data_IF_713090955119
#
_entry.id   IF_713090955119
#
_cell.length_a   1.000
_cell.length_b   1.000
_cell.length_c   1.000
_cell.angle_alpha   90.00
_cell.angle_beta   90.00
_cell.angle_gamma   90.00
#
_symmetry.space_group_name_H-M   'P 1'
#
loop_
_entity.id
_entity.type
_entity.pdbx_description
1 polymer ?
#
# COMPACT_ATOMS: atom_id res chain seq x y z
N UNK A 1 -12.75 -28.71 -17.12
CA UNK A 1 -13.15 -27.77 -15.69
C UNK A 1 -12.21 -26.86 -15.63
N UNK A 2 -12.29 -25.63 -15.33
CA UNK A 2 -11.30 -24.17 -15.50
C UNK A 2 -10.37 -24.46 -14.47
N UNK A 3 -9.24 -24.53 -14.36
CA UNK A 3 -8.78 -24.76 -13.09
C UNK A 3 -8.41 -23.28 -12.23
N UNK A 4 -9.14 -22.68 -11.54
CA UNK A 4 -9.07 -21.50 -10.72
C UNK A 4 -8.34 -21.09 -10.22
N UNK A 5 -7.48 -22.68 -9.30
CA UNK A 5 -6.06 -21.82 -8.89
C UNK A 5 -5.59 -21.49 -9.94
N UNK A 6 -5.13 -21.87 -10.63
CA UNK A 6 -4.17 -21.21 -11.54
C UNK A 6 -4.51 -20.18 -12.29
N UNK A 7 -5.61 -19.44 -12.83
CA UNK A 7 -5.97 -18.46 -12.94
C UNK A 7 -5.73 -17.43 -12.53
N UNK A 8 -6.24 -17.76 -10.49
CA UNK A 8 -6.05 -17.17 -9.81
C UNK A 8 -4.44 -16.56 -9.74
N UNK A 9 -3.51 -17.83 -9.95
CA UNK A 9 -2.13 -17.01 -9.75
C UNK A 9 -1.70 -16.39 -10.52
N UNK A 10 -1.73 -16.85 -11.72
CA UNK A 10 -1.81 -15.40 -13.17
C UNK A 10 -1.98 -14.47 -12.55
N UNK A 11 -3.24 -14.22 -12.49
CA UNK A 11 -4.05 -12.57 -12.35
C UNK A 11 -2.69 -12.20 -10.84
N UNK A 12 -2.86 -12.51 -9.99
CA UNK A 12 -1.42 -11.89 -9.28
C UNK A 12 -0.10 -11.47 -9.66
N UNK A 13 0.16 -12.23 -10.66
CA UNK A 13 1.31 -12.26 -11.26
C UNK A 13 1.49 -10.97 -11.96
N UNK A 14 0.50 -11.11 -12.66
CA UNK A 14 -0.31 -9.68 -14.20
C UNK A 14 -0.41 -8.48 -13.10
N UNK A 15 -1.09 -8.80 -12.20
CA UNK A 15 -1.31 -7.66 -10.88
C UNK A 15 0.04 -7.06 -10.41
N UNK A 16 0.73 -8.08 -9.89
CA UNK A 16 2.48 -7.77 -10.22
C UNK A 16 3.30 -7.08 -10.66
N UNK A 17 3.34 -7.45 -11.73
CA UNK A 17 4.12 -6.83 -13.02
C UNK A 17 3.20 -5.08 -12.99
N UNK A 18 1.68 -5.03 -13.38
CA UNK A 18 1.34 -3.82 -13.30
C UNK A 18 1.66 -2.62 -11.77
N UNK A 19 1.51 -3.42 -10.78
CA UNK A 19 2.19 -2.78 -9.65
C UNK A 19 3.23 -2.20 -9.57
N UNK A 20 4.21 -2.89 -10.59
CA UNK A 20 5.70 -2.16 -10.94
C UNK A 20 5.93 -1.45 -11.54
N UNK A 21 4.86 -1.47 -12.86
CA UNK A 21 5.27 -0.13 -13.94
C UNK A 21 4.38 0.88 -13.03
N UNK A 22 3.43 0.97 -12.03
CA UNK A 22 2.85 2.21 -11.63
C UNK A 22 4.22 2.51 -10.73
N UNK A 23 4.67 1.74 -9.78
CA UNK A 23 5.87 2.37 -9.33
C UNK A 23 6.92 2.92 -10.09
N UNK A 24 7.30 3.11 -11.40
CA UNK A 24 7.87 3.87 -12.23
C UNK A 24 7.09 4.91 -12.25
N UNK A 25 5.80 5.35 -11.74
CA UNK A 25 5.32 7.04 -11.77
C UNK A 25 5.35 7.43 -10.43
N UNK A 26 6.43 7.13 -9.79
CA UNK A 26 6.24 7.82 -8.85
C UNK A 26 6.71 9.15 -8.51
N UNK A 27 6.31 10.09 -7.76
CA UNK A 27 6.32 11.48 -7.22
C UNK A 27 6.57 11.38 -5.81
N UNK A 28 6.96 12.90 -5.66
CA UNK A 28 7.06 13.53 -4.56
C UNK A 28 5.65 14.19 -3.88
N UNK A 29 5.15 13.53 -2.31
CA UNK A 29 3.78 14.46 -2.27
C UNK A 29 4.20 15.59 -1.59
N UNK A 30 5.01 15.75 -0.95
CA UNK A 30 5.45 16.90 0.02
C UNK A 30 6.90 17.40 -0.54
N UNK A 31 6.89 18.52 -1.07
CA UNK A 31 8.41 18.77 -1.46
C UNK A 31 9.13 19.14 -0.41
N UNK A 32 8.93 19.19 0.69
CA UNK A 32 9.63 19.42 1.37
C UNK A 32 10.49 18.16 1.98
N UNK A 33 9.90 16.54 1.54
CA UNK A 33 10.48 15.31 2.10
C UNK A 33 10.27 14.91 0.29
N UNK A 34 11.22 15.04 -1.01
CA UNK A 34 11.21 14.29 -1.58
C UNK A 34 11.61 13.15 -1.62
N UNK A 35 12.26 12.36 -0.79
CA UNK A 35 12.62 11.12 -0.72
C UNK A 35 10.69 9.91 -0.16
N UNK A 36 10.08 10.61 0.28
CA UNK A 36 8.81 10.03 0.22
C UNK A 36 8.29 9.98 -0.80
N UNK A 37 7.93 9.19 -1.40
CA UNK A 37 7.08 9.19 -3.00
C UNK A 37 6.01 8.67 -2.66
N UNK A 38 4.83 9.10 -3.37
CA UNK A 38 3.57 8.36 -3.55
C UNK A 38 3.54 7.86 -4.93
N UNK A 39 2.81 6.74 -5.26
CA UNK A 39 2.50 6.08 -6.55
C UNK A 39 1.19 5.54 -6.05
N UNK A 40 0.95 4.94 -7.66
CA UNK A 40 -0.27 4.10 -7.84
C UNK A 40 -0.12 2.57 -7.50
N UNK A 41 0.89 1.79 -7.28
CA UNK A 41 0.91 0.67 -7.44
C UNK A 41 0.33 0.11 -6.48
N UNK A 42 -0.57 0.87 -5.21
CA UNK A 42 -1.21 0.10 -4.23
C UNK A 42 -2.73 -0.51 -5.18
N UNK A 43 -2.80 0.61 -5.57
CA UNK A 43 -4.29 -0.05 -6.78
C UNK A 43 -3.98 -1.56 -7.17
N UNK A 44 -3.22 -2.60 -7.85
CA UNK A 44 -3.09 -3.61 -8.13
C UNK A 44 -2.71 -4.48 -6.88
N UNK A 45 -2.35 -4.14 -5.83
CA UNK A 45 -2.50 -4.82 -4.50
C UNK A 45 -3.84 -4.92 -3.95
N UNK A 46 -4.52 -3.53 -4.11
CA UNK A 46 -5.75 -3.96 -3.24
C UNK A 46 -6.72 -4.69 -4.68
N UNK A 47 -6.52 -4.93 -5.55
CA UNK A 47 -7.19 -5.93 -6.63
C UNK A 47 -6.95 -7.12 -6.33
N UNK A 48 -5.88 -7.56 -6.04
CA UNK A 48 -5.01 -8.86 -4.94
C UNK A 48 -5.71 -8.83 -3.55
N UNK A 49 -6.23 -8.22 -3.02
CA UNK A 49 -6.61 -8.22 -1.92
C UNK A 49 -7.98 -8.57 -2.26
N UNK A 50 -9.14 -8.40 -3.25
CA UNK A 50 -10.04 -8.90 -3.40
C UNK A 50 -9.91 -10.09 -3.86
N UNK A 51 -9.12 -10.84 -4.92
CA UNK A 51 -9.23 -11.87 -5.71
C UNK A 51 -8.87 -12.71 -4.41
N UNK A 52 -8.06 -12.95 -3.66
CA UNK A 52 -7.01 -13.80 -2.69
C UNK A 52 -6.90 -13.57 -1.22
N UNK A 53 -7.62 -12.30 -0.93
CA UNK A 53 -7.57 -11.53 0.45
C UNK A 53 -6.09 -11.00 0.70
N UNK A 54 -5.72 -11.06 2.02
CA UNK A 54 -4.53 -10.38 2.26
C UNK A 54 -3.21 -11.43 2.19
N UNK A 55 -3.37 -12.33 1.86
CA UNK A 55 -2.43 -13.45 0.76
C UNK A 55 -2.13 -12.72 -0.28
N UNK A 56 -3.30 -12.66 -1.09
CA UNK A 56 -3.09 -11.75 -2.21
C UNK A 56 -2.26 -10.86 -2.64
N UNK A 57 -2.79 -10.05 -1.43
CA UNK A 57 -2.11 -8.32 -1.49
C UNK A 57 -0.79 -8.59 -1.15
N UNK A 58 -0.66 -9.25 -0.18
CA UNK A 58 0.93 -9.66 0.25
C UNK A 58 1.59 -10.25 -0.85
N UNK A 59 1.14 -10.90 -2.09
CA UNK A 59 1.48 -11.21 -3.31
C UNK A 59 2.34 -10.46 -4.33
N UNK A 60 1.30 -9.85 -4.45
CA UNK A 60 1.38 -8.50 -5.28
C UNK A 60 2.10 -7.49 -4.53
N UNK A 61 2.34 -7.24 -3.55
CA UNK A 61 3.14 -5.84 -2.71
C UNK A 61 4.31 -6.72 -2.80
N UNK A 62 4.55 -7.89 -2.48
CA UNK A 62 5.95 -8.27 -2.47
C UNK A 62 7.01 -8.48 -3.59
N UNK A 63 5.85 -8.96 -4.93
CA UNK A 63 6.60 -9.30 -6.51
C UNK A 63 7.08 -7.47 -6.62
N UNK A 64 6.22 -6.26 -6.15
CA UNK A 64 6.40 -4.90 -6.82
C UNK A 64 7.79 -4.51 -6.00
N UNK A 65 7.76 -4.53 -4.56
CA UNK A 65 8.69 -4.03 -3.88
C UNK A 65 10.30 -4.88 -4.22
N UNK A 66 9.90 -6.32 -4.44
CA UNK A 66 11.12 -7.26 -4.66
C UNK A 66 11.56 -7.03 -6.08
N UNK A 67 10.67 -6.28 -6.75
CA UNK A 67 11.87 -6.20 -8.29
C UNK A 67 12.04 -4.46 -8.16
N UNK A 68 11.65 -3.83 -7.15
CA UNK A 68 11.88 -2.24 -7.24
C UNK A 68 13.23 -2.32 -6.32
N UNK A 69 13.51 -3.39 -5.59
CA UNK A 69 14.71 -3.59 -5.32
C UNK A 69 15.89 -4.00 -5.78
N UNK A 70 15.59 -4.85 -6.64
CA UNK A 70 16.38 -5.39 -7.45
C UNK A 70 16.91 -4.18 -8.32
N UNK A 71 16.21 -3.08 -8.59
CA UNK A 71 16.35 -1.81 -9.63
C UNK A 71 16.80 -1.25 -9.04
N UNK A 72 16.48 -0.90 -8.21
CA UNK A 72 17.11 0.52 -7.27
C UNK A 72 18.49 0.14 -6.36
N UNK A 73 18.87 -1.18 -5.73
CA UNK A 73 20.06 -2.08 -5.14
C UNK A 73 19.49 -1.58 -3.63
N UNK A 74 18.71 -0.46 -2.92
CA UNK A 74 18.08 0.09 -1.92
C UNK A 74 19.08 0.98 -1.56
N UNK A 75 18.78 1.66 -0.15
CA UNK A 75 19.16 2.46 0.34
C UNK A 75 20.94 1.97 0.78
N UNK A 76 22.29 2.44 0.63
CA UNK A 76 23.12 1.80 0.72
C UNK A 76 23.07 0.19 0.68
N UNK A 77 22.75 -0.21 -0.17
CA UNK A 77 21.99 -1.75 0.08
C UNK A 77 21.62 -2.41 0.63
N UNK A 78 20.81 -1.43 1.91
CA UNK A 78 20.10 -2.34 2.58
C UNK A 78 18.44 -1.94 2.17
N UNK A 79 17.34 -2.92 1.94
CA UNK A 79 16.05 -2.69 1.55
C UNK A 79 15.36 -1.78 2.40
N UNK A 80 15.89 -0.85 2.94
CA UNK A 80 14.79 0.03 3.77
C UNK A 80 13.45 0.73 3.72
N UNK A 81 14.00 1.43 2.26
CA UNK A 81 12.49 1.98 1.77
C UNK A 81 11.71 1.07 0.85
N UNK A 82 11.73 0.07 0.21
CA UNK A 82 11.32 -1.14 -0.02
C UNK A 82 10.47 -2.14 0.89
N UNK A 83 11.47 -2.13 2.08
CA UNK A 83 10.82 -2.52 3.21
C UNK A 83 9.30 -1.62 4.12
N UNK A 84 9.85 -0.70 4.47
CA UNK A 84 8.49 0.41 4.59
C UNK A 84 7.85 0.88 4.02
N UNK A 85 8.08 0.54 2.77
CA UNK A 85 6.87 0.69 1.47
C UNK A 85 5.85 -0.83 1.61
N UNK A 86 6.66 -1.52 1.64
CA UNK A 86 5.70 -3.42 1.53
C UNK A 86 4.62 -3.08 3.13
N UNK A 87 5.07 -2.78 4.56
CA UNK A 87 4.33 -2.57 5.79
C UNK A 87 3.51 -1.52 5.50
N UNK A 88 3.61 -0.44 4.79
CA UNK A 88 3.14 0.53 4.60
C UNK A 88 1.78 -0.01 3.97
N UNK A 89 1.73 -0.72 2.66
CA UNK A 89 1.05 -1.14 2.04
C UNK A 89 0.05 -2.56 2.84
N UNK A 90 0.92 -2.84 3.04
CA UNK A 90 0.13 -3.80 4.40
C UNK A 90 -0.98 -3.45 5.18
N UNK A 91 -0.02 -2.78 6.15
CA UNK A 91 -0.86 -1.98 6.57
C UNK A 91 -2.73 -1.51 5.94
N UNK A 92 -2.14 -0.67 5.21
CA UNK A 92 -3.46 -0.47 4.93
C UNK A 92 -4.53 -1.24 4.06
N UNK A 93 -3.41 -2.30 3.59
CA UNK A 93 -4.79 -3.46 2.77
C UNK A 93 -5.66 -4.34 4.05
N UNK A 94 -4.53 -4.82 5.42
CA UNK A 94 -5.22 -5.19 6.11
C UNK A 94 -6.53 -4.38 7.05
N UNK A 95 -6.20 -3.36 7.17
CA UNK A 95 -7.43 -2.09 7.25
C UNK A 95 -8.54 -2.42 6.46
N UNK A 96 -8.34 -1.92 5.64
CA UNK A 96 -9.22 -2.60 4.16
C UNK A 96 -9.91 -4.05 4.00
N UNK A 97 -9.32 -4.76 4.27
CA UNK A 97 -9.35 -6.37 4.59
C UNK A 97 -10.57 -6.46 5.83
N UNK A 98 -10.55 -5.60 7.04
CA UNK A 98 -11.54 -5.94 8.30
C UNK A 98 -12.50 -5.22 7.70
N UNK A 99 -12.60 -4.11 6.64
CA UNK A 99 -13.63 -2.99 6.44
C UNK A 99 -14.83 -3.78 5.78
N UNK A 100 -13.75 -4.66 4.67
CA UNK A 100 -14.38 -4.84 3.58
C UNK A 100 -15.24 -6.47 3.83
N UNK A 101 -14.85 -7.11 4.80
CA UNK A 101 -15.53 -8.31 5.85
C UNK A 101 -16.68 -7.67 6.56
N UNK A 102 -16.72 -6.86 7.07
CA UNK A 102 -18.03 -6.09 7.60
C UNK A 102 -19.05 -5.51 7.35
N UNK A 103 -18.40 -4.17 5.78
CA UNK A 103 -19.53 -3.67 4.74
C UNK A 103 -19.41 -4.01 3.53
N UNK A 104 -20.73 -4.70 3.24
CA UNK A 104 -20.94 -5.66 2.15
C UNK A 104 -21.53 -4.67 1.08
N UNK A 105 -21.47 -4.89 0.11
CA UNK A 105 -22.45 -3.97 -1.16
C UNK A 105 -21.47 -2.98 -1.54
N UNK A 106 -22.51 -1.58 -2.35
CA UNK A 106 -21.65 -0.47 -2.55
C UNK A 106 -21.38 0.47 -1.80
N UNK A 107 -20.20 0.77 -1.43
CA UNK A 107 -19.88 1.86 -0.33
C UNK A 107 -20.30 3.58 -0.62
N UNK A 108 -21.19 3.52 -0.09
CA UNK A 108 -21.86 5.27 -0.15
C UNK A 108 -20.71 6.49 0.91
N UNK A 109 -20.92 7.26 0.59
CA UNK A 109 -20.18 8.67 0.93
C UNK A 109 -19.32 8.13 2.86
N UNK A 110 -20.43 8.10 3.36
CA UNK A 110 -19.76 7.48 4.98
C UNK A 110 -18.91 6.47 4.88
N UNK A 111 -19.40 5.42 4.18
CA UNK A 111 -18.47 4.40 4.17
C UNK A 111 -16.78 4.95 3.61
N UNK A 112 -17.14 5.36 2.41
CA UNK A 112 -15.53 6.40 2.09
C UNK A 112 -14.77 6.90 3.11
N UNK A 113 -15.83 7.87 3.64
CA UNK A 113 -14.40 8.80 4.83
C UNK A 113 -14.04 8.05 6.19
N UNK A 114 -15.05 7.02 6.22
CA UNK A 114 -14.35 5.50 7.15
C UNK A 114 -13.07 5.43 6.87
N UNK A 115 -13.50 4.91 5.45
CA UNK A 115 -11.79 4.15 5.23
C UNK A 115 -10.87 5.16 4.98
N UNK A 116 -10.91 6.44 4.48
CA UNK A 116 -9.99 7.27 4.19
C UNK A 116 -9.46 7.93 5.92
N UNK A 117 -10.35 8.06 6.82
CA UNK A 117 -10.10 8.19 7.89
C UNK A 117 -9.04 6.91 9.00
N UNK A 118 -9.42 5.61 8.65
CA UNK A 118 -8.83 4.28 9.24
C UNK A 118 -7.56 4.29 8.49
N UNK A 119 -7.44 4.18 7.15
CA UNK A 119 -6.54 3.83 6.30
C UNK A 119 -5.31 5.14 6.90
N UNK A 120 -5.66 6.65 6.69
CA UNK A 120 -4.70 7.63 7.31
C UNK A 120 -4.27 7.54 8.35
N UNK A 121 -5.32 7.18 9.55
CA UNK A 121 -4.30 7.06 10.82
C UNK A 121 -3.95 5.65 10.94
N UNK A 122 -4.54 4.68 10.84
CA UNK A 122 -3.27 3.75 10.74
C UNK A 122 -2.47 3.12 9.87
N UNK A 123 -2.31 3.96 9.00
CA UNK A 123 -0.86 3.91 8.35
C UNK A 123 -0.06 4.99 8.78
N UNK A 124 -0.48 6.07 9.33
CA UNK A 124 0.24 6.96 10.08
C UNK A 124 0.98 7.02 11.18
N UNK A 125 0.25 5.93 12.21
CA UNK A 125 0.61 5.70 13.54
C UNK A 125 1.98 4.23 13.26
N UNK A 126 1.45 3.13 12.17
CA UNK A 126 2.65 2.41 12.18
C UNK A 126 3.73 3.11 11.59
N UNK A 127 3.70 3.64 10.62
CA UNK A 127 4.82 4.46 9.80
C UNK A 127 5.67 5.29 10.51
N UNK A 128 4.80 5.78 11.48
CA UNK A 128 5.61 7.07 12.61
C UNK A 128 5.91 6.38 13.53
N UNK A 129 5.91 4.92 13.95
CA UNK A 129 6.54 4.34 14.42
C UNK A 129 7.38 3.85 14.04
N UNK A 130 7.57 2.92 13.21
CA UNK A 130 8.82 2.07 12.34
C UNK A 130 9.81 3.50 11.71
N UNK A 131 9.63 4.14 11.39
CA UNK A 131 10.34 6.01 10.92
C UNK A 131 11.15 6.24 12.41
N UNK A 132 10.50 5.91 13.05
CA UNK A 132 11.18 6.81 14.51
C UNK A 132 12.04 5.93 15.37
N UNK A 133 11.65 4.35 15.31
CA UNK A 133 12.49 3.59 15.96
C UNK A 133 13.05 2.36 15.08
N UNK A 134 13.46 2.20 13.62
CA UNK A 134 14.14 1.36 12.95
C UNK A 134 14.86 2.32 11.65
N UNK A 135 13.15 3.02 11.19
CA UNK A 135 14.18 3.72 9.49
C UNK A 135 15.71 4.78 10.07
N UNK A 136 14.87 5.51 10.75
CA UNK A 136 15.62 7.22 10.93
C UNK A 136 16.60 6.51 11.95
N UNK A 137 16.84 5.92 12.86
CA UNK A 137 18.22 5.26 13.30
C UNK A 137 19.08 4.66 12.14
N UNK A 138 18.58 3.90 11.51
CA UNK A 138 19.55 3.31 10.23
C UNK A 138 19.90 4.24 9.41
N UNK A 139 19.23 4.83 9.26
CA UNK A 139 19.81 6.48 8.45
C UNK A 139 20.59 7.03 9.10
N UNK A 140 20.67 7.46 10.05
CA UNK A 140 21.97 7.98 11.03
C UNK A 140 23.14 7.63 11.41
N UNK A 141 22.86 6.35 12.18
CA UNK A 141 23.83 5.62 13.00
C UNK A 141 24.75 4.56 11.69
N UNK A 142 24.05 4.29 10.51
CA UNK A 142 24.37 3.17 9.45
C UNK A 142 25.04 4.03 8.41
N UNK A 143 23.79 5.12 7.76
CA UNK A 143 24.04 5.60 6.62
C UNK A 143 25.06 7.14 6.68
N UNK A 144 24.79 7.66 8.10
CA UNK A 144 25.72 8.96 8.11
C UNK A 144 24.71 10.28 7.67
N UNK A 145 23.53 9.76 7.71
CA UNK A 145 22.91 11.04 7.19
C UNK A 145 22.26 12.17 8.34
N UNK A 146 22.50 13.37 7.82
CA UNK A 146 22.86 14.86 8.83
C UNK A 146 21.43 15.40 9.38
N UNK A 147 20.56 14.19 10.29
CA UNK A 147 19.66 14.23 10.67
C UNK A 147 19.79 14.61 12.36
N UNK A 148 19.21 15.90 12.34
CA UNK A 148 19.45 16.61 13.47
C UNK A 148 18.70 16.18 14.42
N UNK A 149 16.91 15.68 14.19
CA UNK A 149 16.31 15.97 14.82
C UNK A 149 14.84 14.67 14.46
N UNK A 150 15.46 13.75 14.97
CA UNK A 150 14.45 12.32 14.41
C UNK A 150 12.86 12.99 14.39
N UNK A 151 12.52 13.04 16.01
CA UNK A 151 10.95 13.54 16.60
C UNK A 151 10.67 14.60 15.25
N UNK A 152 11.39 15.63 15.07
CA UNK A 152 11.18 16.76 14.37
C UNK A 152 10.41 16.01 12.60
N UNK A 153 11.41 15.11 12.48
CA UNK A 153 11.23 14.73 11.02
C UNK A 153 10.30 13.70 10.60
N UNK A 154 9.85 12.74 11.66
CA UNK A 154 8.74 12.21 11.73
C UNK A 154 7.46 13.09 12.21
N UNK A 155 7.68 14.39 12.54
CA UNK A 155 6.26 15.30 12.49
C UNK A 155 5.93 15.71 11.33
N UNK A 156 6.76 16.34 10.96
CA UNK A 156 7.19 17.19 9.76
C UNK A 156 6.54 16.91 8.33
N UNK A 157 7.40 15.61 7.98
CA UNK A 157 7.51 14.93 7.00
C UNK A 157 6.79 13.56 6.81
N UNK A 158 7.05 12.76 7.59
CA UNK A 158 6.41 11.34 8.00
C UNK A 158 5.03 11.32 8.49
N UNK A 159 4.82 12.10 9.03
CA UNK A 159 2.87 12.18 9.58
C UNK A 159 1.96 12.76 8.34
N UNK A 160 2.44 13.90 8.20
CA UNK A 160 1.87 14.90 7.04
C UNK A 160 1.67 14.04 5.35
N UNK A 161 2.97 13.45 5.46
CA UNK A 161 3.08 12.66 4.27
C UNK A 161 2.04 11.44 4.74
N UNK A 162 1.87 10.68 5.34
CA UNK A 162 1.34 9.10 5.81
C UNK A 162 -0.14 9.54 5.75
N UNK A 163 -0.83 10.46 6.11
CA UNK A 163 -1.76 11.22 6.43
C UNK A 163 -2.61 11.35 4.71
N UNK A 164 -1.75 12.53 4.28
CA UNK A 164 -2.16 12.45 3.07
C UNK A 164 -2.13 10.80 1.78
N UNK A 165 -1.22 10.47 1.79
CA UNK A 165 -1.15 9.07 1.19
C UNK A 165 -2.37 8.36 1.59
N UNK A 166 -2.97 7.88 2.65
CA UNK A 166 -3.69 7.11 3.72
C UNK A 166 -5.10 7.77 3.13
N UNK A 167 -5.45 9.06 2.98
CA UNK A 167 -6.67 9.93 2.35
C UNK A 167 -6.48 9.75 1.07
N UNK A 168 -6.05 10.13 -0.14
CA UNK A 168 -5.93 9.75 -1.38
C UNK A 168 -6.21 8.23 -1.76
N UNK A 169 -5.38 7.36 -1.40
CA UNK A 169 -5.68 5.81 -1.51
C UNK A 169 -7.16 5.91 -0.93
N UNK A 170 -7.54 5.99 -0.13
CA UNK A 170 -8.83 5.43 0.78
C UNK A 170 -10.05 6.27 -0.37
N UNK A 171 -9.65 7.14 -1.08
CA UNK A 171 -10.36 8.00 -1.90
C UNK A 171 -10.78 6.73 -2.94
N UNK A 172 -9.50 6.69 -3.98
CA UNK A 172 -9.07 6.12 -4.96
C UNK A 172 -9.33 4.56 -4.73
N UNK A 173 -9.33 3.90 -4.06
CA UNK A 173 -9.58 2.55 -3.55
C UNK A 173 -10.99 1.83 -3.46
N UNK A 174 -11.79 2.95 -2.57
CA UNK A 174 -12.95 2.95 -2.79
C UNK A 174 -13.58 3.07 -3.64
N UNK A 175 -12.97 4.10 -4.74
CA UNK A 175 -13.90 4.15 -6.05
C UNK A 175 -13.30 3.36 -7.27
N UNK A 176 -12.35 2.41 -6.68
CA UNK A 176 -12.22 1.33 -7.92
C UNK A 176 -13.05 0.26 -7.01
N UNK A 177 -12.98 -0.60 -5.85
CA UNK A 177 -13.96 -0.85 -5.19
C UNK A 177 -15.24 -1.08 -5.90
N UNK A 178 -15.65 0.40 -6.00
CA UNK A 178 -17.58 0.73 -6.42
C UNK A 178 -17.76 -0.04 -8.08
N UNK A 179 -16.42 0.55 -8.60
CA UNK A 179 -16.45 -0.26 -9.89
C UNK A 179 -16.30 -1.47 -10.30
N UNK A 180 -15.14 -2.06 -9.83
CA UNK A 180 -14.56 -3.59 -10.26
C UNK A 180 -15.90 -4.36 -9.47
N UNK A 181 -16.19 -4.01 -8.13
CA UNK A 181 -17.02 -5.50 -7.55
C UNK A 181 -17.99 -5.90 -8.55
N UNK A 182 -18.75 -5.36 -9.21
CA UNK A 182 -19.78 -5.71 -9.98
C UNK A 182 -19.90 -7.05 -11.17
N UNK A 183 -18.06 -6.43 -11.77
CA UNK A 183 -17.73 -7.50 -12.66
C UNK A 183 -16.67 -8.86 -12.14
N UNK A 184 -16.09 -8.26 -11.13
CA UNK A 184 -15.40 -9.36 -10.42
C UNK A 184 -15.83 -10.45 -9.64
N UNK A 185 -17.26 -10.03 -8.92
CA UNK A 185 -18.28 -11.36 -8.63
C UNK A 185 -18.93 -11.95 -9.64
N UNK A 186 -19.33 -10.87 -11.07
CA UNK A 186 -19.48 -11.67 -11.93
C UNK A 186 -18.65 -12.90 -12.78
N UNK A 187 -17.81 -12.53 -12.70
CA UNK A 187 -16.34 -13.61 -13.04
C UNK A 187 -15.96 -14.51 -11.45
N UNK A 188 -16.32 -14.58 -10.69
CA UNK A 188 -16.35 -15.39 -9.46
C UNK A 188 -14.62 -15.29 -8.66
N UNK A 189 -14.44 -14.07 -9.15
CA UNK A 189 -12.66 -13.76 -8.64
C UNK A 189 -12.94 -12.98 -7.66
N UNK A 190 -14.06 -12.78 -7.02
CA UNK A 190 -14.20 -11.54 -5.59
C UNK A 190 -14.43 -13.03 -4.72
N UNK A 191 -13.25 -12.23 -3.38
CA UNK A 191 -13.84 -13.68 -2.38
C UNK A 191 -14.81 -13.10 -1.90
N UNK A 192 -16.11 -14.33 -1.51
CA UNK A 192 -17.49 -14.27 -1.24
C UNK A 192 -17.72 -13.13 -0.10
N UNK A 193 -16.15 -13.21 0.94
CA UNK A 193 -16.55 -12.39 2.12
C UNK A 193 -16.44 -10.86 1.96
N UNK A 194 -16.19 -10.37 0.42
CA UNK A 194 -16.23 -9.20 0.67
C UNK A 194 -17.07 -8.75 -0.58
N UNK A 195 -18.49 -9.96 -0.94
CA UNK A 195 -19.30 -9.14 -1.34
C UNK A 195 -20.31 -8.43 -0.84
#
# INVERSE_FOLDING_TARGET
>A
MKNMRLTRQVLLAILGAWAVVFRLLDFPLLPSAPFLKFDFSDVPVFIGLLINGPIGAAVVAFIRDFIEYLRKGGEAGIPLGVSMSFIGTMTMMLMLHFYLRRNKGTWQLKQIVLTCASLAVSLTIIMSLLNYFIALPIYVEVMHWPIKNMVEMVLVAIVPFNLLKGAILGILLSLVYNQLKAYLIKRGFILVNYQ
#
